data_IF_901926019961
#
_entry.id   IF_901926019961
#
_cell.length_a   1.000
_cell.length_b   1.000
_cell.length_c   1.000
_cell.angle_alpha   90.00
_cell.angle_beta   90.00
_cell.angle_gamma   90.00
#
_symmetry.space_group_name_H-M   'P 1'
#
loop_
_entity.id
_entity.type
_entity.pdbx_description
1 polymer ?
#
# COMPACT_ATOMS: atom_id res chain seq x y z
N UNK A 1 9.47 -1.01 -24.43
CA UNK A 1 9.03 -1.10 -23.20
C UNK A 1 9.90 -1.98 -22.11
N UNK A 2 9.86 -1.04 -21.11
CA UNK A 2 11.32 -2.11 -20.16
C UNK A 2 10.31 -2.66 -19.21
N UNK A 3 9.81 -3.46 -19.02
CA UNK A 3 9.22 -4.44 -18.43
C UNK A 3 10.14 -4.88 -17.20
N UNK A 4 10.65 -5.22 -16.98
CA UNK A 4 12.15 -6.29 -16.43
C UNK A 4 11.69 -5.44 -14.91
N UNK A 5 11.81 -4.33 -14.80
CA UNK A 5 11.40 -3.69 -13.17
C UNK A 5 10.74 -4.04 -12.53
N UNK A 6 8.90 -4.46 -13.36
CA UNK A 6 7.79 -5.02 -12.79
C UNK A 6 8.15 -6.60 -12.60
N UNK A 7 8.16 -7.29 -13.32
CA UNK A 7 8.58 -9.08 -13.46
C UNK A 7 10.11 -8.97 -12.20
N UNK A 8 10.56 -8.51 -11.73
CA UNK A 8 11.66 -8.47 -10.56
C UNK A 8 11.14 -8.26 -9.45
N UNK A 9 10.55 -7.35 -9.48
CA UNK A 9 9.78 -6.68 -8.54
C UNK A 9 8.65 -7.69 -8.16
N UNK A 10 7.87 -8.26 -9.13
CA UNK A 10 6.46 -9.12 -8.58
C UNK A 10 7.64 -10.40 -7.95
N UNK A 11 8.57 -10.76 -8.28
CA UNK A 11 9.30 -11.82 -8.13
C UNK A 11 9.61 -11.76 -6.50
N UNK A 12 10.41 -10.58 -6.23
CA UNK A 12 10.58 -10.23 -4.79
C UNK A 12 9.30 -9.89 -3.63
N UNK A 13 8.33 -9.47 -4.33
CA UNK A 13 7.24 -9.18 -3.51
C UNK A 13 6.03 -10.53 -3.78
N UNK A 14 6.53 -11.52 -4.18
CA UNK A 14 5.72 -13.10 -4.38
C UNK A 14 5.97 -13.87 -2.60
N UNK A 15 6.80 -13.61 -2.29
CA UNK A 15 7.49 -14.15 -0.93
C UNK A 15 7.15 -13.18 0.03
N UNK A 16 7.11 -12.03 0.01
CA UNK A 16 5.97 -11.35 1.23
C UNK A 16 4.15 -10.73 0.96
N UNK A 17 4.34 -11.65 -0.11
CA UNK A 17 2.34 -11.50 -0.08
C UNK A 17 2.36 -12.56 0.98
N UNK A 18 1.58 -11.67 2.21
CA UNK A 18 0.86 -12.71 3.15
C UNK A 18 -0.59 -12.65 2.67
N UNK A 19 -1.29 -13.35 2.42
CA UNK A 19 -2.45 -13.75 2.21
C UNK A 19 -3.59 -12.54 2.38
N UNK A 20 -4.71 -12.94 3.17
CA UNK A 20 -6.05 -12.39 3.16
C UNK A 20 -5.99 -11.20 4.15
N UNK A 21 -5.89 -9.92 4.27
CA UNK A 21 -5.65 -8.78 4.82
C UNK A 21 -7.02 -8.17 4.93
N UNK A 22 -7.47 -7.73 6.38
CA UNK A 22 -8.96 -7.40 6.84
C UNK A 22 -8.08 -5.44 7.41
N UNK A 23 -8.84 -4.85 6.37
CA UNK A 23 -8.40 -3.68 6.75
C UNK A 23 -9.01 -3.26 7.87
N UNK A 24 -8.65 -2.15 9.13
CA UNK A 24 -9.55 -2.15 10.45
C UNK A 24 -9.08 -0.59 10.43
N UNK A 25 -9.58 0.10 10.73
CA UNK A 25 -9.72 1.76 11.25
C UNK A 25 -10.45 2.84 10.37
N UNK A 26 -10.03 3.81 11.13
CA UNK A 26 -10.98 5.13 10.51
C UNK A 26 -10.51 5.47 9.01
N UNK A 27 -11.09 5.86 8.30
CA UNK A 27 -11.07 6.19 7.16
C UNK A 27 -10.56 7.62 6.94
N UNK A 28 -9.57 7.40 6.47
CA UNK A 28 -8.59 9.07 6.53
C UNK A 28 -8.43 9.73 5.21
N UNK A 29 -8.30 8.73 4.30
CA UNK A 29 -8.52 8.94 2.58
C UNK A 29 -9.41 8.26 2.00
N UNK A 30 -10.16 8.60 0.55
CA UNK A 30 -11.03 8.06 -0.37
C UNK A 30 -11.02 8.65 -0.88
N UNK A 31 -11.60 7.73 -2.64
CA UNK A 31 -11.69 8.33 -3.66
C UNK A 31 -12.34 6.67 -4.41
N UNK A 32 -13.01 7.15 -5.37
CA UNK A 32 -13.17 6.06 -6.45
C UNK A 32 -12.33 4.95 -6.60
N UNK A 33 -11.20 5.22 -6.66
CA UNK A 33 -9.97 4.18 -6.63
C UNK A 33 -9.28 3.62 -5.62
N UNK A 34 -8.95 4.45 -4.52
CA UNK A 34 -8.17 4.04 -3.32
C UNK A 34 -8.58 4.56 -2.10
N UNK A 35 -8.37 3.87 -1.26
CA UNK A 35 -9.36 4.07 0.41
C UNK A 35 -8.01 3.98 1.40
N UNK A 36 -7.26 4.68 2.04
CA UNK A 36 -6.29 4.86 3.22
C UNK A 36 -6.90 4.81 4.71
N UNK A 37 -6.67 3.99 5.13
CA UNK A 37 -7.60 3.47 6.68
C UNK A 37 -6.44 3.56 7.51
N UNK A 38 -6.16 4.37 8.72
CA UNK A 38 -5.19 4.32 10.04
C UNK A 38 -6.30 3.68 11.42
N UNK A 39 -5.37 2.78 12.15
CA UNK A 39 -6.04 2.10 13.20
C UNK A 39 -5.08 1.69 14.29
N UNK A 40 -4.77 1.25 14.72
CA UNK A 40 -4.30 1.04 16.15
C UNK A 40 -2.96 -0.45 15.56
N UNK A 41 -3.80 -1.17 14.59
CA UNK A 41 -2.70 -1.88 13.18
C UNK A 41 -2.12 -1.51 12.42
N UNK A 42 -2.49 -0.16 12.52
CA UNK A 42 -1.28 1.01 11.46
C UNK A 42 -2.61 1.20 10.47
N UNK A 43 -1.80 1.45 9.17
CA UNK A 43 -2.38 2.33 8.13
C UNK A 43 -2.19 0.84 6.85
N UNK A 44 -3.90 1.00 6.51
CA UNK A 44 -3.96 0.59 4.85
C UNK A 44 -3.97 1.24 4.45
N UNK A 45 -3.30 0.92 3.06
CA UNK A 45 -3.74 1.73 1.48
C UNK A 45 -4.48 0.41 0.46
N UNK A 46 -6.10 0.68 0.25
CA UNK A 46 -5.89 -0.40 -0.46
C UNK A 46 -6.95 0.44 -1.65
N UNK A 47 -6.30 -0.81 -2.95
CA UNK A 47 -6.49 -0.56 -3.94
C UNK A 47 -7.17 -1.43 -4.94
N UNK A 48 -8.45 -1.71 -5.28
CA UNK A 48 -9.41 -2.98 -5.66
C UNK A 48 -9.56 -3.82 -4.53
N UNK A 49 -9.04 -4.88 -5.56
CA UNK A 49 -8.54 -5.82 -4.48
C UNK A 49 -7.15 -6.41 -3.57
N UNK A 50 -6.40 -5.58 -3.90
CA UNK A 50 -4.87 -5.22 -3.04
C UNK A 50 -4.60 -4.67 -2.22
N UNK A 51 -3.94 -4.88 -0.89
CA UNK A 51 -3.47 -4.39 -0.21
C UNK A 51 -2.74 -3.93 0.79
N UNK A 52 -1.72 -2.63 1.09
CA UNK A 52 -0.88 -2.48 1.68
C UNK A 52 -1.03 -2.05 2.97
N UNK A 53 -0.47 -3.01 3.83
CA UNK A 53 -0.69 -2.06 5.20
C UNK A 53 0.62 -2.33 5.65
N UNK A 54 0.75 -0.83 6.39
CA UNK A 54 2.22 -0.38 6.91
C UNK A 54 2.16 -0.29 8.54
N UNK A 55 3.64 -0.91 9.00
CA UNK A 55 3.59 -0.77 10.14
C UNK A 55 3.49 0.74 10.89
N UNK A 56 2.39 0.97 11.69
CA UNK A 56 2.23 2.38 12.37
C UNK A 56 3.33 3.56 11.30
N UNK A 57 2.47 4.20 10.82
CA UNK A 57 2.62 5.65 10.15
C UNK A 57 2.95 6.85 11.38
N UNK A 58 4.43 7.62 11.30
CA UNK A 58 4.00 8.93 11.85
C UNK A 58 3.21 9.75 10.88
N UNK A 59 2.83 10.55 11.67
CA UNK A 59 1.73 11.49 11.61
C UNK A 59 1.91 12.91 10.00
N UNK A 60 3.07 12.94 9.92
CA UNK A 60 3.92 13.18 8.69
C UNK A 60 4.02 12.36 7.54
N UNK A 61 4.35 11.17 7.70
CA UNK A 61 4.49 9.95 7.20
C UNK A 61 3.13 9.33 6.37
N UNK A 62 2.02 9.72 7.38
CA UNK A 62 0.72 9.68 6.90
C UNK A 62 0.18 10.51 6.10
N UNK A 63 -0.06 11.76 6.53
CA UNK A 63 -0.14 12.64 5.38
C UNK A 63 0.55 12.44 4.01
N UNK A 64 2.40 12.03 3.80
CA UNK A 64 2.75 11.99 2.92
C UNK A 64 1.98 11.10 1.94
N UNK A 65 1.70 9.63 2.40
CA UNK A 65 0.90 8.98 1.81
C UNK A 65 -0.27 9.35 1.45
N UNK A 66 -1.12 9.77 2.12
CA UNK A 66 -2.47 10.40 1.77
C UNK A 66 -2.28 11.48 0.35
N UNK A 67 -0.81 12.49 0.49
CA UNK A 67 -0.94 13.43 -0.60
C UNK A 67 -0.83 12.51 -2.05
N UNK A 68 0.43 11.77 -1.64
CA UNK A 68 0.94 10.32 -2.82
C UNK A 68 -0.39 10.01 -3.91
N UNK A 69 -1.26 9.18 -2.94
CA UNK A 69 -1.74 8.84 -3.35
C UNK A 69 -3.26 9.92 -3.73
N UNK A 70 -3.60 10.84 -2.85
CA UNK A 70 -4.21 11.86 -3.73
C UNK A 70 -3.67 12.81 -5.14
N UNK A 71 -2.69 12.82 -5.14
CA UNK A 71 -2.26 14.03 -6.08
C UNK A 71 -1.80 12.60 -7.83
N UNK A 72 -1.73 11.25 -7.45
CA UNK A 72 -0.82 10.76 -8.19
C UNK A 72 -1.86 10.51 -9.54
N UNK A 73 -1.75 11.11 -11.10
CA UNK A 73 -2.30 10.45 -11.95
C UNK A 73 -2.55 9.37 -11.94
N UNK A 74 -1.30 8.07 -11.91
CA UNK A 74 -1.34 7.19 -11.77
C UNK A 74 -1.61 6.33 -10.87
N UNK A 75 -2.26 5.93 -10.17
CA UNK A 75 -2.71 5.71 -8.68
C UNK A 75 -2.12 4.26 -8.21
N UNK A 76 -2.16 3.45 -9.41
CA UNK A 76 -1.36 1.97 -9.22
C UNK A 76 -0.03 1.83 -9.49
N UNK A 77 0.82 3.39 -10.37
CA UNK A 77 2.17 3.39 -9.98
C UNK A 77 2.65 4.12 -8.53
N UNK A 78 1.75 4.76 -8.01
CA UNK A 78 1.78 5.35 -6.49
C UNK A 78 1.82 4.41 -5.76
N UNK A 79 0.86 3.34 -5.90
CA UNK A 79 0.32 2.37 -5.01
C UNK A 79 1.93 0.82 -4.50
N UNK A 80 2.05 0.95 -6.24
CA UNK A 80 3.49 0.19 -6.13
C UNK A 80 4.97 0.92 -5.38
N UNK A 81 4.96 2.17 -5.77
CA UNK A 81 6.20 2.72 -5.38
C UNK A 81 5.90 2.92 -3.45
N UNK A 82 5.02 3.38 -3.00
CA UNK A 82 4.64 2.97 -1.32
C UNK A 82 5.00 1.52 -1.03
N UNK A 83 4.62 0.50 -2.13
CA UNK A 83 4.81 -0.76 -1.49
C UNK A 83 6.36 -1.45 -1.61
N UNK A 84 6.62 -0.71 -2.49
CA UNK A 84 8.51 -0.59 -2.58
C UNK A 84 9.46 -0.03 -1.51
N UNK A 85 8.69 1.16 -1.44
CA UNK A 85 9.46 2.01 -0.05
C UNK A 85 8.73 1.33 1.07
N UNK A 86 7.71 0.95 1.83
CA UNK A 86 7.57 0.59 3.17
C UNK A 86 8.26 -0.99 3.14
N UNK A 87 7.63 -1.75 1.53
CA UNK A 87 7.52 -3.16 1.99
C UNK A 87 8.88 -3.74 1.59
N UNK A 88 9.68 -3.11 1.14
CA UNK A 88 10.82 -3.86 0.64
C UNK A 88 12.33 -3.06 1.06
N UNK A 89 12.40 -1.39 0.89
CA UNK A 89 12.96 -0.63 1.34
C UNK A 89 12.86 -0.65 2.86
N UNK A 90 12.40 -0.30 3.60
CA UNK A 90 11.66 0.14 5.12
C UNK A 90 11.48 -1.38 5.83
N UNK A 91 10.92 -2.31 4.86
CA UNK A 91 10.92 -4.03 5.74
C UNK A 91 9.56 -3.55 6.70
N UNK A 92 8.52 -2.88 6.39
CA UNK A 92 7.81 -2.40 7.72
C UNK A 92 6.39 -2.50 7.06
N UNK A 93 6.27 -3.35 6.19
CA UNK A 93 4.88 -3.25 4.99
C UNK A 93 4.94 -4.94 4.84
N UNK A 94 3.63 -5.22 4.36
CA UNK A 94 2.96 -6.60 4.41
C UNK A 94 1.65 -5.89 3.27
N UNK A 95 1.75 -6.65 1.83
CA UNK A 95 1.44 -6.22 1.16
C UNK A 95 0.06 -7.77 0.65
N UNK A 96 -1.21 -7.96 0.68
CA UNK A 96 -2.27 -8.77 0.77
C UNK A 96 -2.99 -8.52 -0.46
N UNK A 97 -3.81 -9.45 0.09
CA UNK A 97 -5.36 -9.44 -0.70
C UNK A 97 -6.56 -8.59 0.31
N UNK A 98 -7.57 -8.32 -0.09
CA UNK A 98 -8.91 -8.02 0.93
C UNK A 98 -9.72 -9.04 1.14
N UNK A 99 -9.44 -9.61 2.18
CA UNK A 99 -10.55 -10.76 2.80
C UNK A 99 -12.03 -11.27 1.86
N UNK A 100 -11.94 -11.96 1.09
CA UNK A 100 -13.45 -12.21 0.60
C UNK A 100 -14.49 -12.79 1.36
#
# INVERSE_FOLDING_TARGET
MDFGIWDDLALLMKDKYLGPLEPQGDIVYQDESCKVLTGERGTFVVMGESVLWILQLSGVELNSVIYTMSRAKDKRKAFADLAVEYALIKNVAFLGDLKR
#
